data_IF_548145255360
#
_entry.id   IF_548145255360
#
_cell.length_a   1.000
_cell.length_b   1.000
_cell.length_c   1.000
_cell.angle_alpha   90.00
_cell.angle_beta   90.00
_cell.angle_gamma   90.00
#
_symmetry.space_group_name_H-M   'P 1'
#
loop_
_entity.id
_entity.type
_entity.pdbx_description
1 polymer ?
#
# COMPACT_ATOMS: atom_id res chain seq x y z
N UNK A 1 38.44 -16.74 -14.15
CA UNK A 1 37.49 -15.50 -14.49
C UNK A 1 36.33 -15.44 -13.59
N UNK A 2 36.29 -14.13 -12.67
CA UNK A 2 35.23 -13.44 -11.69
C UNK A 2 35.41 -14.35 -10.40
N UNK A 3 35.41 -13.23 -9.37
CA UNK A 3 35.67 -12.96 -7.85
C UNK A 3 34.18 -13.07 -7.37
N UNK A 4 34.47 -13.71 -5.77
CA UNK A 4 33.59 -13.15 -4.91
C UNK A 4 33.00 -11.92 -4.90
N UNK A 5 31.89 -11.67 -4.19
CA UNK A 5 30.88 -11.44 -3.37
C UNK A 5 29.54 -11.35 -3.31
N UNK A 6 28.81 -11.88 -2.48
CA UNK A 6 27.03 -11.15 -2.40
C UNK A 6 26.51 -12.45 -1.19
N UNK A 7 27.07 -10.59 0.28
CA UNK A 7 27.14 -11.31 0.90
C UNK A 7 25.47 -11.13 1.83
N UNK A 8 25.43 -12.37 1.93
CA UNK A 8 23.83 -12.45 2.98
C UNK A 8 23.96 -11.16 3.92
N UNK A 9 23.28 -10.33 4.31
CA UNK A 9 22.75 -9.73 5.71
C UNK A 9 21.46 -10.53 6.25
N UNK A 10 21.77 -10.97 7.71
CA UNK A 10 21.03 -10.88 8.91
C UNK A 10 20.69 -9.53 9.46
N UNK A 11 19.54 -10.31 9.71
CA UNK A 11 18.53 -8.71 10.52
C UNK A 11 18.92 -8.86 12.16
N UNK A 12 19.18 -7.12 12.39
CA UNK A 12 19.89 -6.61 13.64
C UNK A 12 18.25 -6.37 14.28
N UNK A 13 17.91 -7.39 15.53
CA UNK A 13 16.88 -6.38 16.48
C UNK A 13 17.61 -5.23 17.48
N UNK A 14 16.54 -4.36 18.29
CA UNK A 14 16.71 -3.12 18.13
C UNK A 14 17.55 -2.29 19.24
N UNK A 15 18.27 -1.83 19.11
CA UNK A 15 18.52 -0.79 20.07
C UNK A 15 17.88 0.91 19.85
N UNK A 16 17.28 1.36 21.09
CA UNK A 16 16.72 2.78 20.88
C UNK A 16 17.62 3.61 20.96
N UNK A 17 17.37 4.89 20.30
CA UNK A 17 18.07 6.51 20.86
C UNK A 17 18.80 6.91 19.47
N UNK A 18 18.29 7.33 18.46
CA UNK A 18 18.62 8.08 17.28
C UNK A 18 18.72 9.63 18.23
N UNK A 19 20.05 10.06 18.56
CA UNK A 19 20.45 11.34 18.57
C UNK A 19 20.44 11.66 17.35
N UNK A 20 19.97 12.79 16.92
CA UNK A 20 19.93 13.88 15.43
C UNK A 20 21.47 14.40 15.24
N UNK A 21 22.36 13.84 14.90
CA UNK A 21 23.48 14.41 14.06
C UNK A 21 24.22 14.66 12.35
N UNK A 22 23.53 15.88 12.30
CA UNK A 22 24.35 16.83 11.47
C UNK A 22 25.45 16.16 9.92
N UNK A 23 24.77 16.26 8.84
CA UNK A 23 25.49 17.29 8.32
C UNK A 23 26.47 16.63 6.95
N UNK A 24 26.23 16.75 5.68
CA UNK A 24 26.77 16.75 4.90
C UNK A 24 26.35 17.66 3.57
N UNK A 25 26.82 18.65 2.99
CA UNK A 25 26.16 19.29 2.14
C UNK A 25 25.50 18.85 1.06
N UNK A 26 24.05 19.42 0.87
CA UNK A 26 23.74 20.26 -0.41
C UNK A 26 23.17 21.23 -0.52
N UNK A 27 23.79 22.25 -0.59
CA UNK A 27 23.16 23.69 -0.72
C UNK A 27 22.11 23.72 -1.67
N UNK A 28 21.19 23.81 -0.92
CA UNK A 28 19.93 24.15 -1.79
C UNK A 28 19.46 25.97 -1.16
N UNK A 29 19.89 26.67 -2.24
CA UNK A 29 19.52 28.37 -1.60
C UNK A 29 18.50 28.59 -0.61
N UNK A 30 18.71 28.96 0.40
CA UNK A 30 17.27 29.64 1.17
C UNK A 30 17.21 30.98 0.38
N UNK A 31 15.83 30.37 -0.41
CA UNK A 31 14.77 30.79 -0.92
C UNK A 31 13.43 30.25 -0.55
N UNK A 32 13.04 31.25 0.39
CA UNK A 32 11.59 31.22 0.66
C UNK A 32 11.15 29.70 2.00
N UNK A 33 11.13 30.04 2.71
CA UNK A 33 10.55 29.02 3.17
C UNK A 33 9.06 28.66 2.49
N UNK A 34 9.17 27.82 1.33
CA UNK A 34 8.00 27.12 0.58
C UNK A 34 7.02 26.22 2.06
N UNK A 35 6.18 26.78 2.67
CA UNK A 35 5.51 25.80 3.08
C UNK A 35 4.77 24.85 1.82
N UNK A 36 4.96 23.78 1.99
CA UNK A 36 4.85 22.28 0.81
C UNK A 36 3.84 22.10 1.42
N UNK A 37 2.77 22.39 0.70
CA UNK A 37 1.28 21.76 1.46
C UNK A 37 1.16 20.15 0.68
N UNK A 38 1.51 19.43 1.73
CA UNK A 38 1.21 17.73 1.68
C UNK A 38 -0.29 17.64 0.84
N UNK A 39 -0.60 17.48 -0.28
CA UNK A 39 -2.00 17.14 -1.03
C UNK A 39 -2.85 16.08 -0.25
N UNK A 40 -4.28 16.50 0.34
CA UNK A 40 -4.76 15.89 0.75
C UNK A 40 -5.16 14.52 0.33
N UNK A 41 -4.92 13.18 0.90
CA UNK A 41 -5.71 12.14 0.47
C UNK A 41 -7.35 11.96 -0.09
N UNK A 42 -6.70 11.47 -1.20
CA UNK A 42 -8.44 11.59 -1.63
C UNK A 42 -9.48 10.45 -1.26
N UNK A 43 -10.28 10.73 -0.42
CA UNK A 43 -11.58 9.48 -0.20
C UNK A 43 -12.39 9.84 -0.60
N UNK A 44 -13.20 8.32 -1.15
CA UNK A 44 -14.62 8.82 -1.73
C UNK A 44 -15.63 7.46 -1.10
N UNK A 45 -16.62 7.69 -0.80
CA UNK A 45 -17.77 7.00 -0.59
C UNK A 45 -18.04 6.19 -1.91
N UNK A 46 -17.63 4.39 -1.52
CA UNK A 46 -17.83 3.55 -2.80
C UNK A 46 -19.13 2.39 -2.23
N UNK A 47 -19.77 2.27 -2.75
CA UNK A 47 -21.26 1.02 -2.44
C UNK A 47 -20.54 0.36 -3.29
N UNK A 48 -20.49 -1.48 -2.30
CA UNK A 48 -20.34 -2.56 -3.09
C UNK A 48 -21.57 -3.41 -3.00
N UNK A 49 -21.67 -3.81 -3.45
CA UNK A 49 -23.37 -4.50 -3.56
C UNK A 49 -24.37 -3.60 -2.43
N UNK A 50 -24.51 -3.71 -0.71
CA UNK A 50 -25.16 -3.66 -0.17
C UNK A 50 -24.34 -2.84 0.43
N UNK A 51 -23.27 -2.92 0.57
CA UNK A 51 -22.43 -1.73 1.85
C UNK A 51 -21.84 -0.53 1.17
N UNK A 52 -21.91 0.66 1.78
CA UNK A 52 -21.11 1.70 1.71
C UNK A 52 -19.93 1.78 2.70
N UNK A 53 -18.48 1.86 1.82
CA UNK A 53 -17.11 1.92 2.45
C UNK A 53 -16.59 3.15 1.62
N UNK A 54 -15.45 3.48 2.68
CA UNK A 54 -14.80 5.11 2.00
C UNK A 54 -13.75 4.16 1.62
N UNK A 55 -13.36 4.34 0.45
CA UNK A 55 -12.34 3.73 -0.47
C UNK A 55 -10.85 5.15 -0.56
N UNK A 56 -10.03 5.11 -0.88
CA UNK A 56 -8.59 5.64 -1.05
C UNK A 56 -8.43 5.50 -2.62
N UNK A 57 -8.48 6.47 -3.02
CA UNK A 57 -7.97 6.73 -4.49
C UNK A 57 -6.41 7.15 -4.70
N UNK A 58 -6.00 5.61 -5.06
CA UNK A 58 -4.14 5.65 -5.24
C UNK A 58 -3.90 5.39 -7.00
N UNK A 59 -3.38 6.63 -7.64
CA UNK A 59 -3.36 6.47 -8.76
C UNK A 59 -1.49 5.89 -8.87
N UNK A 60 -0.97 5.22 -7.77
CA UNK A 60 0.00 4.65 -8.22
C UNK A 60 0.42 3.68 -7.76
N UNK A 61 -1.27 3.00 -7.02
CA UNK A 61 -1.19 1.83 -6.98
C UNK A 61 -1.52 0.92 -8.07
N UNK A 62 -0.68 -0.25 -8.62
CA UNK A 62 -0.63 -1.57 -9.21
C UNK A 62 -2.38 -2.60 -9.42
N UNK A 63 -2.74 -1.98 -8.73
CA UNK A 63 -4.04 -3.30 -8.51
C UNK A 63 -4.84 -2.71 -8.05
N UNK A 64 -6.46 -2.87 -7.77
CA UNK A 64 -7.24 -2.42 -6.43
C UNK A 64 -6.95 -3.42 -5.53
N UNK A 65 -6.91 -3.01 -4.30
CA UNK A 65 -6.91 -3.74 -2.97
C UNK A 65 -8.40 -3.45 -2.51
N UNK A 66 -8.64 -4.90 -1.89
CA UNK A 66 -9.78 -4.85 -0.91
C UNK A 66 -8.77 -5.53 0.68
N UNK A 67 -9.44 -5.03 1.68
CA UNK A 67 -8.76 -5.57 3.19
C UNK A 67 -9.73 -7.01 3.15
N UNK A 68 -8.99 -7.93 3.94
CA UNK A 68 -9.96 -9.14 4.11
C UNK A 68 -11.32 -9.12 4.51
N UNK A 69 -10.45 -8.17 6.14
CA UNK A 69 -12.19 -7.64 7.06
C UNK A 69 -13.07 -7.14 6.15
N UNK A 70 -13.26 -6.39 5.06
CA UNK A 70 -13.89 -5.92 4.25
C UNK A 70 -14.87 -6.80 3.54
N UNK A 71 -13.54 -7.93 2.87
CA UNK A 71 -14.06 -9.18 2.42
C UNK A 71 -15.04 -9.60 2.55
N UNK A 72 -14.77 -10.36 4.09
CA UNK A 72 -15.82 -11.25 5.10
C UNK A 72 -17.01 -10.78 5.45
N UNK A 73 -17.26 -9.14 5.61
CA UNK A 73 -18.57 -8.53 5.45
C UNK A 73 -19.38 -8.43 4.12
N UNK A 74 -18.51 -8.86 2.73
CA UNK A 74 -19.32 -9.02 1.74
C UNK A 74 -19.86 -10.83 1.19
N UNK A 75 -19.28 -11.45 1.98
CA UNK A 75 -18.56 -13.13 1.72
C UNK A 75 -20.31 -13.64 1.89
N UNK A 76 -21.44 -12.93 2.74
CA UNK A 76 -22.99 -13.38 2.48
C UNK A 76 -23.23 -12.86 0.87
N UNK A 77 -22.71 -12.82 0.39
CA UNK A 77 -23.13 -11.83 -1.18
C UNK A 77 -23.25 -13.35 -1.66
N UNK A 78 -24.47 -13.32 -2.74
CA UNK A 78 -24.55 -14.37 -3.77
C UNK A 78 -23.94 -13.77 -5.32
N UNK A 79 -23.85 -12.70 -5.34
CA UNK A 79 -22.21 -12.18 -6.17
C UNK A 79 -20.91 -12.02 -6.26
N UNK A 80 -20.78 -12.40 -4.60
CA UNK A 80 -19.55 -12.02 -4.33
C UNK A 80 -18.90 -13.77 -5.39
N UNK A 81 -17.93 -13.28 -6.71
CA UNK A 81 -17.43 -14.64 -7.32
C UNK A 81 -16.15 -14.35 -7.23
N UNK A 82 -15.29 -15.31 -6.90
CA UNK A 82 -13.75 -15.45 -6.71
C UNK A 82 -13.84 -16.20 -8.32
N UNK A 83 -12.87 -15.59 -8.78
CA UNK A 83 -12.44 -15.45 -10.51
C UNK A 83 -10.82 -16.38 -10.62
N UNK A 84 -10.35 -16.31 -9.40
CA UNK A 84 -9.02 -17.22 -9.32
C UNK A 84 -8.95 -17.91 -7.76
N UNK A 85 -8.48 -19.03 -7.55
CA UNK A 85 -7.91 -19.67 -6.09
C UNK A 85 -6.44 -19.15 -6.02
N UNK A 86 -5.98 -19.19 -4.73
CA UNK A 86 -4.85 -18.36 -4.64
C UNK A 86 -3.41 -19.47 -5.33
N UNK A 87 -3.27 -18.87 -6.54
CA UNK A 87 -1.47 -18.41 -6.85
C UNK A 87 -0.83 -17.77 -6.72
N UNK A 88 -0.45 -17.48 -5.41
CA UNK A 88 -0.43 -15.77 -4.97
C UNK A 88 0.74 -14.82 -5.59
N UNK A 89 -0.04 -13.79 -6.32
CA UNK A 89 0.95 -12.62 -6.41
C UNK A 89 1.43 -12.15 -5.19
N UNK A 90 2.59 -11.82 -4.71
CA UNK A 90 2.93 -10.98 -3.48
C UNK A 90 3.01 -9.37 -3.95
N UNK A 91 1.82 -8.50 -3.54
CA UNK A 91 2.63 -7.44 -3.28
C UNK A 91 3.74 -7.10 -2.73
N UNK A 92 4.37 -6.31 -2.97
CA UNK A 92 5.58 -5.31 -2.32
C UNK A 92 5.07 -3.97 -2.15
N UNK A 93 5.16 -3.34 -0.82
CA UNK A 93 4.46 -2.12 -0.49
C UNK A 93 5.87 -0.96 -0.65
N UNK A 94 5.81 0.20 -0.33
CA UNK A 94 7.16 1.23 -0.85
C UNK A 94 7.60 0.83 0.58
N UNK A 95 7.44 0.34 1.63
CA UNK A 95 8.24 0.05 3.16
C UNK A 95 8.84 -1.17 2.73
N UNK A 96 8.47 -2.36 1.74
CA UNK A 96 9.54 -3.10 1.76
C UNK A 96 8.24 -3.98 2.15
N UNK A 97 7.47 -4.09 2.96
CA UNK A 97 6.48 -5.57 3.40
C UNK A 97 6.22 -6.15 2.32
N UNK A 98 5.99 -7.39 2.34
CA UNK A 98 5.18 -8.17 1.51
C UNK A 98 3.87 -8.58 2.22
N UNK A 99 2.95 -8.00 1.12
CA UNK A 99 1.71 -8.81 1.71
C UNK A 99 1.13 -9.85 0.53
N UNK A 100 0.09 -11.01 1.02
CA UNK A 100 0.37 -12.00 0.78
C UNK A 100 -1.57 -11.63 0.08
N UNK A 101 -1.71 -12.05 -0.95
CA UNK A 101 -3.16 -11.97 -1.45
C UNK A 101 -4.01 -13.33 -0.75
N UNK A 102 -5.24 -13.19 -0.71
CA UNK A 102 -6.20 -14.47 -0.41
C UNK A 102 -6.76 -14.80 -1.76
N UNK A 103 -6.93 -13.95 -2.74
CA UNK A 103 -7.60 -14.38 -4.07
C UNK A 103 -7.95 -13.26 -5.14
N UNK A 104 -8.20 -13.73 -6.04
CA UNK A 104 -9.20 -12.44 -7.14
C UNK A 104 -10.07 -12.48 -6.92
N UNK A 105 -11.14 -11.64 -6.55
CA UNK A 105 -12.61 -11.27 -6.94
C UNK A 105 -13.07 -10.47 -7.78
N UNK A 106 -14.25 -10.88 -8.41
CA UNK A 106 -15.10 -9.60 -9.32
C UNK A 106 -16.05 -8.86 -8.47
N UNK A 107 -15.92 -7.70 -8.43
CA UNK A 107 -17.11 -6.80 -7.77
C UNK A 107 -17.47 -5.55 -8.25
N UNK A 108 -18.84 -5.22 -8.26
CA UNK A 108 -19.55 -3.97 -8.73
C UNK A 108 -19.28 -3.05 -7.91
N UNK A 109 -18.47 -1.86 -8.38
CA UNK A 109 -18.37 -0.58 -7.20
C UNK A 109 -19.42 0.18 -7.73
N UNK A 110 -20.18 0.73 -7.02
CA UNK A 110 -20.68 1.99 -7.64
C UNK A 110 -20.01 3.29 -6.98
N UNK A 111 -20.27 4.40 -7.38
CA UNK A 111 -19.54 5.69 -7.14
C UNK A 111 -20.89 6.59 -7.56
N UNK A 112 -21.41 7.12 -5.91
CA UNK A 112 -22.20 8.21 -5.68
C UNK A 112 -21.86 9.77 -6.32
N UNK A 113 -21.93 10.58 -6.98
CA UNK A 113 -21.86 11.73 -7.36
C UNK A 113 -22.45 12.44 -6.45
#
# INVERSE_FOLDING_TARGET
>A
MLDRYGTYQQPRSPINTIKPIRNSQLTYNLGSDVEVEIPKLIRIPVRIFNKEIIALVDTDAAASLVSSKILDTLECNENLKQVENANHPIFRTVSGQELKSIGKFELSVIMND
#
